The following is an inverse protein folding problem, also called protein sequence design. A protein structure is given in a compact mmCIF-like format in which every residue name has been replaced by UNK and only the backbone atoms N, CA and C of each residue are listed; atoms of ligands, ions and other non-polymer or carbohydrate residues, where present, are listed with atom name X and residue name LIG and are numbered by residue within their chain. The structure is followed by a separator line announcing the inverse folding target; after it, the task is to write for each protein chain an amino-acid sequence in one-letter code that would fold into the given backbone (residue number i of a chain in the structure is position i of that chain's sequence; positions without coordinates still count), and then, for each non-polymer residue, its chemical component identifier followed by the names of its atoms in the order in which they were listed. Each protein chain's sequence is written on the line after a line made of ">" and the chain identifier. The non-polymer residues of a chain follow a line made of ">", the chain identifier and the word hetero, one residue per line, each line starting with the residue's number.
data_IF_629183678733
#
_entry.id   IF_629183678733
#
_cell.length_a   1.000
_cell.length_b   1.000
_cell.length_c   1.000
_cell.angle_alpha   90.00
_cell.angle_beta   90.00
_cell.angle_gamma   90.00
#
_symmetry.space_group_name_H-M   'P 1'
#
loop_
_entity.id
_entity.type
_entity.pdbx_description
1 polymer ?
#
# COMPACT_ATOMS: atom_id res chain seq x y z
N UNK A 1 22.99 3.53 1.06
CA UNK A 1 21.77 2.76 0.97
C UNK A 1 20.93 3.81 -0.33
N UNK A 2 20.46 3.27 -1.51
CA UNK A 2 19.75 3.76 -2.51
C UNK A 2 18.64 3.68 -1.58
N UNK A 3 17.81 4.95 -1.59
CA UNK A 3 16.18 4.96 -1.24
C UNK A 3 15.36 4.08 -2.36
N UNK A 4 14.54 3.74 -1.40
CA UNK A 4 13.63 2.60 -1.93
C UNK A 4 12.56 3.17 -2.91
N UNK A 5 11.64 2.44 -3.81
CA UNK A 5 10.22 3.50 -4.52
C UNK A 5 9.62 3.77 -3.84
N UNK A 6 9.44 2.67 -2.84
CA UNK A 6 8.78 3.06 -1.90
C UNK A 6 8.86 3.94 -0.71
N UNK A 7 9.75 4.32 -0.19
CA UNK A 7 10.13 5.58 0.68
C UNK A 7 9.77 6.69 -0.25
N UNK A 8 10.00 6.36 -1.42
CA UNK A 8 10.06 8.25 -2.52
C UNK A 8 8.59 8.31 -2.62
N UNK A 9 7.76 7.34 -2.94
CA UNK A 9 6.19 7.70 -2.80
C UNK A 9 5.62 8.33 -1.43
N UNK A 10 6.24 7.31 -0.67
CA UNK A 10 5.80 7.48 1.05
C UNK A 10 6.03 9.74 0.85
N UNK A 11 7.63 9.50 1.00
CA UNK A 11 7.82 11.23 0.98
C UNK A 11 7.13 11.96 -0.13
N UNK A 12 6.33 11.76 -1.04
CA UNK A 12 5.52 12.70 -1.74
C UNK A 12 4.38 12.65 -1.62
N UNK A 13 3.80 11.54 -0.56
CA UNK A 13 2.39 11.68 -0.38
C UNK A 13 2.25 12.79 0.95
N UNK A 14 3.51 12.11 2.06
CA UNK A 14 3.60 13.30 2.67
C UNK A 14 3.46 14.56 3.17
N UNK A 15 4.32 15.46 1.69
CA UNK A 15 4.42 16.42 0.95
C UNK A 15 3.09 16.74 0.52
N UNK A 16 2.44 15.85 0.20
CA UNK A 16 0.95 16.67 -0.69
C UNK A 16 -0.32 16.52 0.26
N UNK A 17 0.14 15.71 1.20
CA UNK A 17 -1.44 15.24 2.17
C UNK A 17 -0.63 15.78 3.30
N UNK A 18 0.10 14.90 4.33
CA UNK A 18 0.16 15.48 6.01
C UNK A 18 0.93 14.53 6.03
N UNK A 19 1.85 14.33 7.21
CA UNK A 19 2.96 13.43 7.61
C UNK A 19 1.57 12.64 8.61
N UNK A 20 1.63 10.74 7.98
CA UNK A 20 1.71 10.36 8.75
C UNK A 20 2.21 9.50 10.02
N UNK A 21 2.98 9.95 10.46
CA UNK A 21 4.11 9.55 11.53
C UNK A 21 4.40 7.89 11.76
N UNK A 22 4.17 7.36 10.59
CA UNK A 22 4.77 5.55 10.78
C UNK A 22 5.26 5.59 9.20
N UNK A 23 6.18 4.34 9.27
CA UNK A 23 6.86 3.88 7.99
C UNK A 23 5.90 3.07 7.62
N UNK A 24 5.62 3.34 6.31
CA UNK A 24 4.28 2.21 5.83
C UNK A 24 5.07 0.88 4.88
N UNK A 25 6.52 1.01 5.23
CA UNK A 25 7.15 0.29 4.51
C UNK A 25 6.79 -1.73 5.45
N UNK A 26 6.58 -0.94 7.47
CA UNK A 26 6.98 -1.50 8.21
C UNK A 26 5.39 -2.72 7.96
N UNK A 27 4.32 -1.99 7.24
CA UNK A 27 3.13 -2.41 6.85
C UNK A 27 3.46 -3.42 6.13
N UNK A 28 4.23 -3.59 5.46
CA UNK A 28 4.10 -4.76 4.30
C UNK A 28 4.07 -5.97 4.75
N UNK A 29 3.24 -6.85 4.19
CA UNK A 29 3.02 -8.12 4.47
C UNK A 29 3.14 -9.20 3.28
N UNK A 30 3.52 -10.51 3.54
CA UNK A 30 3.62 -11.42 2.72
C UNK A 30 2.68 -12.49 2.09
N UNK A 31 2.71 -12.96 0.74
CA UNK A 31 1.43 -13.26 0.67
C UNK A 31 0.98 -14.04 1.31
N UNK A 32 1.34 -15.27 2.52
CA UNK A 32 0.73 -16.51 3.13
C UNK A 32 -0.13 -15.30 4.19
N UNK A 33 0.31 -14.25 4.28
CA UNK A 33 -0.68 -13.38 5.53
C UNK A 33 -1.55 -12.61 4.80
N UNK A 34 -1.13 -12.38 3.48
CA UNK A 34 -2.30 -11.62 2.84
C UNK A 34 -3.86 -12.93 2.59
N UNK A 35 -3.57 -14.15 1.94
CA UNK A 35 -4.33 -14.98 1.83
C UNK A 35 -4.77 -15.45 3.35
N UNK A 36 -4.32 -15.22 4.34
CA UNK A 36 -5.04 -15.34 5.27
C UNK A 36 -6.43 -14.31 6.15
N UNK A 37 -5.59 -12.97 5.56
CA UNK A 37 -6.23 -11.70 5.88
C UNK A 37 -7.50 -11.82 4.89
N UNK A 38 -7.71 -12.20 3.34
CA UNK A 38 -8.35 -12.26 2.58
C UNK A 38 -9.72 -13.35 3.02
N UNK A 39 -8.98 -14.36 3.69
CA UNK A 39 -10.08 -15.28 4.37
C UNK A 39 -11.06 -14.21 5.29
N UNK A 40 -10.87 -13.86 6.10
CA UNK A 40 -11.33 -12.83 7.11
C UNK A 40 -11.89 -11.84 6.56
N UNK A 41 -11.33 -11.60 5.74
CA UNK A 41 -12.66 -10.27 5.37
C UNK A 41 -13.36 -10.85 4.44
N UNK A 42 -13.63 -12.20 4.34
CA UNK A 42 -14.91 -12.28 3.87
C UNK A 42 -15.21 -11.82 2.28
N UNK A 43 -16.43 -12.15 2.13
CA UNK A 43 -17.32 -11.33 0.77
C UNK A 43 -16.32 -10.23 -0.19
N UNK A 44 -16.16 -9.33 0.97
CA UNK A 44 -15.34 -7.89 0.81
C UNK A 44 -14.31 -8.15 -0.19
N UNK A 45 -13.48 -9.31 0.35
CA UNK A 45 -12.19 -9.93 -0.52
C UNK A 45 -12.19 -10.07 -2.26
N UNK A 46 -13.72 -10.44 -2.27
CA UNK A 46 -13.54 -10.73 -3.67
C UNK A 46 -13.56 -9.94 -4.98
N UNK A 47 -13.90 -8.70 -4.63
CA UNK A 47 -13.59 -7.22 -4.79
C UNK A 47 -12.56 -7.21 -5.57
N UNK A 48 -11.21 -7.91 -4.54
CA UNK A 48 -10.14 -6.95 -4.70
C UNK A 48 -8.67 -7.20 -5.50
N UNK A 49 -8.31 -6.48 -6.34
CA UNK A 49 -6.99 -7.09 -7.04
C UNK A 49 -5.95 -8.09 -6.24
N UNK A 50 -6.02 -8.91 -7.03
CA UNK A 50 -4.81 -9.94 -6.91
C UNK A 50 -3.58 -9.60 -6.67
N UNK A 51 -2.97 -8.64 -7.45
CA UNK A 51 -1.96 -8.08 -7.62
C UNK A 51 -1.62 -7.24 -6.37
N UNK A 52 -2.71 -6.24 -5.41
CA UNK A 52 -2.24 -5.42 -4.65
C UNK A 52 -3.50 -5.09 -3.42
N UNK A 53 -3.07 -5.34 -2.38
CA UNK A 53 -3.78 -5.22 -1.27
C UNK A 53 -3.46 -4.05 -0.13
N UNK A 54 -4.69 -3.76 0.14
CA UNK A 54 -4.61 -2.73 1.68
C UNK A 54 -5.51 -3.75 2.83
N UNK A 55 -5.52 -3.75 3.58
CA UNK A 55 -6.09 -4.56 4.68
C UNK A 55 -6.05 -3.80 6.23
N UNK A 56 -6.65 -3.46 6.47
CA UNK A 56 -7.59 -2.59 7.80
C UNK A 56 -8.03 -3.29 8.72
N UNK A 57 -7.51 -3.48 9.92
CA UNK A 57 -7.99 -3.82 10.94
C UNK A 57 -8.51 -2.45 12.27
N UNK A 58 -9.47 -2.00 12.55
CA UNK A 58 -9.55 -1.18 13.94
C UNK A 58 -9.50 -2.15 15.03
N UNK A 59 -9.02 -1.59 16.21
CA UNK A 59 -9.09 -2.09 17.66
C UNK A 59 -9.23 -1.50 18.89
N UNK A 60 -10.30 -0.79 19.30
CA UNK A 60 -10.17 0.62 19.77
C UNK A 60 -9.23 1.48 19.53
N UNK A 61 -8.41 2.17 19.62
CA UNK A 61 -7.50 3.35 19.58
C UNK A 61 -6.38 3.08 18.78
N UNK A 62 -6.43 1.55 18.31
CA UNK A 62 -5.03 1.37 17.48
C UNK A 62 -6.32 0.60 15.80
N UNK A 63 -5.33 1.07 15.01
CA UNK A 63 -5.75 0.71 13.36
C UNK A 63 -4.05 -0.07 13.04
N UNK A 64 -4.96 -1.13 12.57
CA UNK A 64 -3.63 -1.95 12.59
C UNK A 64 -3.63 -1.77 10.44
N UNK A 65 -2.60 -2.21 10.07
CA UNK A 65 -2.91 -2.01 8.37
C UNK A 65 -1.55 -2.69 7.61
N UNK A 66 -2.18 -3.45 6.54
CA UNK A 66 -1.28 -4.31 6.21
C UNK A 66 -1.50 -4.11 4.64
N UNK A 67 -0.14 -4.05 3.85
CA UNK A 67 0.05 -3.54 2.37
C UNK A 67 0.73 -4.84 1.75
N UNK A 68 -0.17 -5.78 0.83
CA UNK A 68 0.02 -6.18 -0.08
C UNK A 68 0.70 -6.09 -1.52
N UNK A 69 1.96 -6.77 -2.11
CA UNK A 69 1.96 -6.31 -3.03
C UNK A 69 2.29 -7.62 -4.08
N UNK A 70 1.54 -8.34 -4.63
CA UNK A 70 2.56 -9.76 -5.29
C UNK A 70 3.75 -9.36 -5.80
N UNK A 71 4.20 -10.81 -6.13
CA UNK A 71 5.76 -11.19 -6.31
C UNK A 71 5.78 -10.40 -8.05
N UNK A 72 4.41 -11.21 -8.78
CA UNK A 72 4.64 -10.31 -10.14
C UNK A 72 4.79 -9.07 -10.27
N UNK A 73 4.13 -8.34 -9.61
CA UNK A 73 3.77 -7.11 -9.19
C UNK A 73 5.57 -6.16 -8.86
N UNK A 74 6.18 -6.73 -8.40
CA UNK A 74 7.72 -6.41 -7.41
C UNK A 74 8.33 -6.46 -8.38
N UNK A 75 8.63 -7.63 -9.30
CA UNK A 75 9.40 -7.99 -10.56
C UNK A 75 9.24 -7.21 -11.61
N UNK A 76 7.78 -6.51 -12.02
CA UNK A 76 7.41 -6.08 -12.96
C UNK A 76 7.97 -4.50 -12.58
N UNK A 77 7.93 -3.86 -11.41
CA UNK A 77 8.46 -2.64 -10.98
C UNK A 77 10.47 -2.41 -11.41
N UNK A 78 10.36 -3.59 -10.25
CA UNK A 78 11.97 -3.55 -10.36
C UNK A 78 13.08 -3.83 -12.18
N UNK A 79 12.10 -4.32 -12.69
CA UNK A 79 12.74 -4.55 -14.15
C UNK A 79 12.03 -3.50 -15.00
N UNK A 80 11.03 -2.78 -14.49
CA UNK A 80 10.50 -1.56 -15.42
C UNK A 80 10.94 -0.04 -14.52
N UNK A 81 11.95 0.07 -13.57
CA UNK A 81 12.23 1.08 -13.00
C UNK A 81 11.37 2.13 -13.11
N UNK A 82 10.28 2.50 -12.64
CA UNK A 82 9.95 4.30 -12.80
C UNK A 82 10.38 5.31 -12.53
N UNK A 83 11.65 4.81 -11.62
CA UNK A 83 12.20 5.97 -11.36
C UNK A 83 13.32 6.33 -12.36
N UNK A 84 13.48 5.32 -13.30
CA UNK A 84 14.50 5.58 -14.52
C UNK A 84 13.77 6.45 -15.89
N UNK A 85 12.40 6.60 -15.44
CA UNK A 85 11.07 6.92 -16.16
C UNK A 85 9.79 6.67 -16.53
N UNK A 86 8.88 7.13 -16.98
CA UNK A 86 7.71 6.27 -17.21
C UNK A 86 7.17 6.72 -18.29
N UNK A 87 6.62 5.19 -18.87
CA UNK A 87 6.02 4.64 -20.17
C UNK A 87 4.98 3.59 -19.77
N UNK A 88 4.54 3.07 -21.21
CA UNK A 88 3.98 1.76 -21.28
C UNK A 88 4.39 0.39 -20.78
N UNK A 89 5.31 0.64 -20.49
CA UNK A 89 5.79 -0.71 -19.61
C UNK A 89 5.21 -0.77 -18.11
N UNK A 90 5.63 0.76 -17.48
CA UNK A 90 6.01 0.32 -16.10
C UNK A 90 4.57 1.08 -15.54
N UNK A 91 3.86 2.40 -15.91
CA UNK A 91 2.85 3.56 -15.69
C UNK A 91 1.60 2.31 -15.13
N UNK A 92 1.49 0.93 -15.64
CA UNK A 92 0.29 0.48 -14.91
C UNK A 92 0.69 -0.08 -13.46
N UNK A 93 1.81 -0.71 -13.62
CA UNK A 93 2.67 -1.13 -12.35
C UNK A 93 2.76 -0.70 -11.26
N UNK A 94 3.14 1.11 -11.71
CA UNK A 94 2.97 2.11 -11.00
C UNK A 94 2.02 2.87 -10.37
N UNK A 95 1.10 2.56 -11.05
CA UNK A 95 -0.83 3.27 -10.61
C UNK A 95 -1.10 1.92 -9.50
N UNK A 96 -0.63 0.59 -9.58
CA UNK A 96 -1.40 -0.14 -8.67
C UNK A 96 -0.38 -0.11 -7.39
N UNK A 97 0.25 0.27 -7.63
CA UNK A 97 1.53 0.44 -6.33
C UNK A 97 1.05 1.44 -5.75
N UNK A 98 1.05 3.01 -6.43
CA UNK A 98 0.92 4.53 -5.85
C UNK A 98 -0.62 4.00 -5.18
N UNK A 99 -1.87 3.43 -5.68
CA UNK A 99 -3.07 3.23 -5.31
C UNK A 99 -3.16 2.88 -3.89
N UNK A 100 -2.34 1.40 -3.65
CA UNK A 100 -2.50 0.81 -2.14
C UNK A 100 -1.69 1.70 -1.09
N UNK A 101 -0.44 2.29 -1.58
CA UNK A 101 0.08 3.19 -0.36
C UNK A 101 -0.98 4.31 0.51
N UNK A 102 -1.52 4.51 -1.42
CA UNK A 102 -2.26 5.91 -0.96
C UNK A 102 -3.81 5.68 -0.06
N UNK A 103 -4.64 4.32 -0.16
CA UNK A 103 -5.48 4.09 0.79
C UNK A 103 -4.94 3.79 1.92
N UNK A 104 -3.44 3.23 2.32
CA UNK A 104 -3.06 2.85 3.66
C UNK A 104 -2.90 4.18 4.17
N UNK A 105 -2.20 5.30 3.72
CA UNK A 105 -2.20 6.63 3.78
C UNK A 105 -3.47 7.40 4.61
N UNK A 106 -4.51 7.52 3.40
CA UNK A 106 -5.71 7.81 3.43
C UNK A 106 -6.22 7.76 5.10
N UNK A 107 -6.33 5.97 5.33
CA UNK A 107 -6.55 5.18 5.93
C UNK A 107 -6.40 5.97 7.93
N UNK A 108 -4.92 6.04 7.59
CA UNK A 108 -4.13 6.58 8.44
C UNK A 108 -4.19 7.67 9.00
N UNK A 109 -4.64 8.75 7.96
CA UNK A 109 -4.69 9.94 8.35
C UNK A 109 -6.12 10.37 9.22
N UNK A 110 -7.07 9.36 8.51
CA UNK A 110 -8.65 10.10 8.83
C UNK A 110 -8.80 9.45 10.59
N UNK A 111 -7.94 8.08 10.57
CA UNK A 111 -7.90 7.36 11.68
C UNK A 111 -7.52 8.36 12.70
N UNK A 112 -6.44 9.28 12.39
CA UNK A 112 -5.71 10.35 13.24
C UNK A 112 -6.73 11.66 13.46
N UNK A 113 -7.18 11.37 12.46
CA UNK A 113 -8.37 13.05 12.92
C UNK A 113 -9.09 12.50 13.99
N UNK A 114 -9.57 11.75 13.89
CA UNK A 114 -11.05 10.98 14.75
C UNK A 114 -12.04 10.79 13.49
N UNK A 115 -11.57 10.85 12.51
CA UNK A 115 -13.20 10.69 11.48
C UNK A 115 -13.26 9.04 12.32
N UNK A 116 -14.62 8.73 12.27
CA UNK A 116 -14.85 7.49 12.05
C UNK A 116 -16.23 7.22 11.46
N UNK A 117 -15.76 6.49 10.02
CA UNK A 117 -16.93 6.06 9.23
C UNK A 117 -17.87 5.02 10.47
#
# INVERSE_FOLDING_TARGET
>A
MNETLFSQIQRLFERTYAQVGINLEDCLIDGTRCAQLSVLAGKSARELSELARTFLRRAGDQLYVGIYYSRWLIEQLELHDPRAGLGDRNIRSLIMFVEELNHALHAALQFKRGIRE
#
